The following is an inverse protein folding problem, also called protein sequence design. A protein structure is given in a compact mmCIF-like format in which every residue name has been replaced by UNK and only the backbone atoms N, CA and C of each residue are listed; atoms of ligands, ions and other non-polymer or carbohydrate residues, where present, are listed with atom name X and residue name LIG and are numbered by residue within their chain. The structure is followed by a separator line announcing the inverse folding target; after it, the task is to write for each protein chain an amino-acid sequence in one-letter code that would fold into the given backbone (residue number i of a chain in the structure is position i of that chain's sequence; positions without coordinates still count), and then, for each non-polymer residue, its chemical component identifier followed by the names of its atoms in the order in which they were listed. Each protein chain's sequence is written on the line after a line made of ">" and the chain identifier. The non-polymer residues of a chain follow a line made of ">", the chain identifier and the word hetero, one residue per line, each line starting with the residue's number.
data_IF_319393242280
#
_entry.id   IF_319393242280
#
_cell.length_a   1.000
_cell.length_b   1.000
_cell.length_c   1.000
_cell.angle_alpha   90.00
_cell.angle_beta   90.00
_cell.angle_gamma   90.00
#
_symmetry.space_group_name_H-M   'P 1'
#
loop_
_entity.id
_entity.type
_entity.pdbx_description
1 polymer ?
#
# COMPACT_ATOMS: atom_id res chain seq x y z
N UNK A 1 95.15 -12.58 39.53
CA UNK A 1 94.34 -13.61 39.16
C UNK A 1 93.21 -13.17 38.54
N UNK A 2 93.27 -11.92 37.28
CA UNK A 2 92.36 -11.35 36.43
C UNK A 2 91.75 -12.18 35.60
N UNK A 3 90.42 -12.25 35.66
CA UNK A 3 89.23 -12.88 34.21
C UNK A 3 89.38 -11.92 33.60
N UNK A 4 89.58 -12.02 32.11
CA UNK A 4 89.76 -11.34 31.61
C UNK A 4 88.51 -11.71 30.33
N UNK A 5 86.94 -10.68 30.49
CA UNK A 5 85.88 -11.04 30.47
C UNK A 5 85.60 -10.58 28.64
N UNK A 6 85.24 -11.96 27.97
CA UNK A 6 85.58 -11.56 26.25
C UNK A 6 84.42 -11.10 25.90
N UNK A 7 84.65 -9.83 25.11
CA UNK A 7 84.20 -9.14 25.09
C UNK A 7 82.86 -9.65 23.74
N UNK A 8 82.60 -10.74 23.69
CA UNK A 8 82.26 -11.32 22.45
C UNK A 8 80.63 -11.58 22.30
N UNK A 9 79.67 -11.73 23.42
CA UNK A 9 78.32 -10.99 23.62
C UNK A 9 77.85 -9.80 23.20
N UNK A 10 78.70 -8.67 23.86
CA UNK A 10 78.35 -7.11 23.14
C UNK A 10 78.03 -7.29 21.82
N UNK A 11 78.29 -7.62 21.01
CA UNK A 11 78.63 -7.53 19.98
C UNK A 11 76.68 -8.34 18.63
N UNK A 12 76.99 -9.86 19.33
CA UNK A 12 75.52 -10.39 19.70
C UNK A 12 74.67 -9.66 20.32
N UNK A 13 74.31 -9.14 21.35
CA UNK A 13 72.84 -7.95 21.83
C UNK A 13 72.98 -6.84 21.41
N UNK A 14 73.93 -6.06 20.54
CA UNK A 14 73.65 -5.16 19.51
C UNK A 14 73.32 -5.48 18.30
N UNK A 15 73.20 -6.73 17.73
CA UNK A 15 72.43 -7.57 16.59
C UNK A 15 71.05 -8.08 17.20
N UNK A 16 70.64 -8.48 18.02
CA UNK A 16 69.54 -8.74 18.58
C UNK A 16 68.96 -7.28 18.53
N UNK A 17 69.43 -6.51 19.26
CA UNK A 17 68.55 -5.58 19.04
C UNK A 17 68.09 -4.59 18.24
N UNK A 18 69.35 -4.74 16.97
CA UNK A 18 69.61 -3.69 15.59
C UNK A 18 68.38 -4.71 14.34
N UNK A 19 68.53 -6.43 15.01
CA UNK A 19 67.00 -7.01 14.05
C UNK A 19 65.51 -6.88 15.13
N UNK A 20 65.34 -6.76 15.88
CA UNK A 20 64.17 -6.32 16.98
C UNK A 20 63.92 -4.92 16.56
N UNK A 21 64.76 -4.09 16.45
CA UNK A 21 64.06 -2.42 15.66
C UNK A 21 63.68 -2.77 14.34
N UNK A 22 64.64 -3.91 13.32
CA UNK A 22 64.21 -3.68 12.00
C UNK A 22 62.84 -4.47 11.84
N UNK A 23 62.10 -5.92 12.80
CA UNK A 23 61.01 -5.68 12.81
C UNK A 23 60.33 -5.29 12.97
N UNK A 24 60.23 -4.48 14.20
CA UNK A 24 59.66 -3.08 14.66
C UNK A 24 58.56 -2.58 13.64
N UNK A 25 60.10 -1.76 13.08
CA UNK A 25 59.63 -1.27 11.31
C UNK A 25 58.82 -1.49 10.45
N UNK A 26 59.37 -2.85 10.09
CA UNK A 26 58.42 -3.91 9.09
C UNK A 26 57.33 -3.89 9.43
N UNK A 27 56.50 -4.61 10.75
CA UNK A 27 55.17 -4.57 11.13
C UNK A 27 54.68 -3.31 11.64
N UNK A 28 55.17 -2.00 11.87
CA UNK A 28 54.72 -0.86 12.09
C UNK A 28 54.36 -0.64 10.52
N UNK A 29 55.55 -0.77 9.92
CA UNK A 29 54.94 -0.28 8.26
C UNK A 29 53.96 -1.13 7.60
N UNK A 30 53.54 -2.76 8.45
CA UNK A 30 52.47 -3.18 7.35
C UNK A 30 51.27 -2.45 8.22
N UNK A 31 51.27 -2.46 9.14
CA UNK A 31 49.94 -1.88 10.08
C UNK A 31 49.51 -0.87 9.40
N UNK A 32 50.81 -0.11 9.00
CA UNK A 32 50.14 1.35 8.64
C UNK A 32 49.93 1.38 6.82
N UNK A 33 50.11 0.55 6.08
CA UNK A 33 50.04 0.05 5.04
C UNK A 33 48.54 -0.70 4.96
N UNK A 34 48.09 -1.64 5.69
CA UNK A 34 46.93 -2.24 5.98
C UNK A 34 46.08 -1.01 6.66
N UNK A 35 46.19 -0.17 7.31
CA UNK A 35 44.91 0.91 7.59
C UNK A 35 44.77 1.63 6.73
N UNK A 36 46.06 2.19 5.81
CA UNK A 36 45.48 3.00 4.50
C UNK A 36 44.82 1.85 3.49
N UNK A 37 45.14 1.23 3.64
CA UNK A 37 44.39 0.02 2.52
C UNK A 37 42.67 -0.16 2.91
N UNK A 38 43.14 -0.01 4.19
CA UNK A 38 41.11 -0.35 4.79
C UNK A 38 40.42 1.08 4.46
N UNK A 39 41.28 2.45 4.60
CA UNK A 39 40.37 3.34 4.78
C UNK A 39 40.27 3.58 3.04
N UNK A 40 40.92 2.81 1.74
CA UNK A 40 40.89 2.99 0.63
C UNK A 40 39.73 2.19 0.26
N UNK A 41 39.56 0.91 0.29
CA UNK A 41 38.38 0.13 0.73
C UNK A 41 37.09 0.35 1.20
N UNK A 42 37.60 1.28 2.19
CA UNK A 42 35.81 1.63 3.03
C UNK A 42 35.61 3.51 1.52
N UNK A 43 36.34 3.77 1.55
CA UNK A 43 35.91 5.12 0.51
C UNK A 43 34.90 4.12 -0.52
N UNK A 44 33.68 3.87 -0.63
CA UNK A 44 32.42 4.13 -1.20
C UNK A 44 33.29 5.17 -2.15
N UNK A 45 33.55 4.88 -3.44
CA UNK A 45 33.44 5.47 -4.44
C UNK A 45 32.97 6.98 -4.01
N UNK A 46 32.99 8.89 -4.61
CA UNK A 46 32.04 9.34 -4.24
C UNK A 46 30.75 9.38 -4.55
N UNK A 47 30.23 8.96 -3.26
CA UNK A 47 28.77 8.68 -3.44
C UNK A 47 28.30 10.16 -4.76
N UNK A 48 27.17 9.38 -5.55
CA UNK A 48 26.67 10.16 -6.54
C UNK A 48 25.35 11.16 -5.90
N UNK A 49 25.77 12.38 -5.63
CA UNK A 49 24.90 13.29 -4.85
C UNK A 49 23.51 13.42 -5.63
N UNK A 50 22.65 13.29 -5.35
CA UNK A 50 21.53 14.04 -5.95
C UNK A 50 20.31 14.91 -5.40
N UNK A 51 20.47 16.51 -6.19
CA UNK A 51 19.07 17.22 -5.52
C UNK A 51 17.95 16.65 -5.68
N UNK A 52 17.50 16.90 -3.92
CA UNK A 52 16.25 16.51 -3.88
C UNK A 52 15.03 17.41 -3.14
N UNK A 53 14.32 17.61 -3.27
CA UNK A 53 13.31 18.81 -2.48
C UNK A 53 12.90 17.69 -1.10
N UNK A 54 13.15 18.56 -0.67
CA UNK A 54 12.95 18.41 1.17
C UNK A 54 11.99 19.54 1.54
N UNK A 55 10.94 18.71 2.71
CA UNK A 55 10.20 20.01 3.41
C UNK A 55 11.04 20.40 4.70
N UNK A 56 10.98 21.74 4.63
CA UNK A 56 11.70 22.16 5.65
C UNK A 56 10.63 22.74 7.15
N UNK A 57 9.55 22.98 6.93
CA UNK A 57 8.41 22.97 7.84
C UNK A 57 7.44 21.70 7.84
N UNK A 58 6.57 21.62 8.87
CA UNK A 58 5.54 20.80 8.66
C UNK A 58 4.88 20.99 7.43
N UNK A 59 3.87 20.73 6.71
CA UNK A 59 3.56 20.37 5.45
C UNK A 59 1.82 19.65 5.64
N UNK A 60 0.71 20.21 6.71
CA UNK A 60 -0.20 19.40 7.06
C UNK A 60 -1.32 18.79 5.33
N UNK A 61 -1.68 17.54 5.70
CA UNK A 61 -2.58 17.00 4.34
C UNK A 61 -3.75 18.26 3.68
N UNK A 62 -3.74 18.08 2.51
CA UNK A 62 -4.81 19.01 1.88
C UNK A 62 -4.17 20.01 1.72
N UNK A 63 -2.97 20.90 2.18
CA UNK A 63 -2.76 21.97 1.59
C UNK A 63 -2.14 22.17 0.50
N UNK A 64 -1.88 22.89 0.11
CA UNK A 64 -0.73 23.44 -0.87
C UNK A 64 0.64 23.31 -0.74
N UNK A 65 1.35 23.28 -1.46
CA UNK A 65 2.56 23.29 -1.03
C UNK A 65 3.21 24.71 -1.28
N UNK A 66 3.74 25.43 -0.80
CA UNK A 66 4.11 26.89 -0.73
C UNK A 66 5.58 26.90 -1.01
N UNK A 67 6.46 28.38 -2.19
CA UNK A 67 8.00 28.19 -1.87
C UNK A 67 8.60 28.03 -0.54
N UNK A 68 8.02 28.33 0.70
CA UNK A 68 8.52 28.45 1.93
C UNK A 68 8.64 27.36 2.66
N UNK A 69 7.59 26.46 2.25
CA UNK A 69 7.48 24.91 2.73
C UNK A 69 8.53 24.07 2.16
N UNK A 70 9.26 24.00 1.34
CA UNK A 70 10.09 22.84 0.74
C UNK A 70 11.36 24.00 0.34
N UNK A 71 12.64 23.31 -0.06
CA UNK A 71 14.18 23.61 -0.14
C UNK A 71 14.87 22.08 -0.50
N UNK A 72 15.77 23.14 -1.18
CA UNK A 72 16.65 21.68 -1.99
C UNK A 72 17.83 21.00 -1.10
N UNK A 73 17.70 19.67 -1.03
CA UNK A 73 19.09 19.72 -0.56
C UNK A 73 19.11 18.48 -1.06
N UNK A 74 21.09 17.99 -1.11
CA UNK A 74 21.88 17.00 -2.04
C UNK A 74 21.83 15.86 -1.28
N UNK A 75 21.49 14.35 -1.25
CA UNK A 75 21.60 13.49 -0.82
C UNK A 75 22.48 12.54 -1.43
N UNK A 76 22.56 11.71 -0.90
CA UNK A 76 23.55 10.29 -1.54
C UNK A 76 22.57 9.70 -2.19
N UNK A 77 22.47 9.22 -3.56
CA UNK A 77 21.76 8.11 -4.77
C UNK A 77 21.73 7.10 -3.52
N UNK A 78 20.01 6.89 -3.36
CA UNK A 78 19.75 5.28 -2.91
C UNK A 78 18.49 4.86 -3.30
N UNK A 79 17.82 3.92 -3.31
CA UNK A 79 17.10 3.42 -3.62
C UNK A 79 15.78 3.91 -2.90
N UNK A 80 15.64 4.68 -1.66
CA UNK A 80 14.77 5.28 -0.81
C UNK A 80 14.57 6.67 -1.24
N UNK A 81 15.36 7.22 -2.19
CA UNK A 81 14.96 8.97 -2.48
C UNK A 81 15.19 8.94 -4.22
N UNK A 82 14.49 7.55 -4.76
CA UNK A 82 14.92 7.71 -6.65
C UNK A 82 13.19 8.44 -6.66
N UNK A 83 12.19 7.86 -6.11
CA UNK A 83 11.00 8.44 -6.08
C UNK A 83 10.93 10.42 -5.68
N UNK A 84 11.82 10.73 -5.02
CA UNK A 84 11.80 12.23 -4.85
C UNK A 84 11.67 12.93 -5.79
N UNK A 85 11.39 14.05 -5.81
CA UNK A 85 11.34 15.06 -6.71
C UNK A 85 12.78 15.91 -6.83
N UNK A 86 13.40 16.01 -7.97
CA UNK A 86 14.31 16.53 -7.90
C UNK A 86 14.33 18.36 -8.62
N UNK A 87 13.13 18.76 -8.47
CA UNK A 87 12.99 20.67 -8.96
C UNK A 87 11.81 20.95 -7.94
N UNK A 88 11.99 22.26 -7.24
CA UNK A 88 10.99 22.71 -6.41
C UNK A 88 9.59 22.85 -7.44
N UNK A 89 10.07 23.49 -9.25
CA UNK A 89 8.64 24.03 -9.52
C UNK A 89 8.15 22.53 -9.91
N UNK A 90 8.33 20.86 -9.85
CA UNK A 90 8.02 20.19 -10.00
C UNK A 90 6.47 19.93 -8.96
N UNK A 91 6.60 20.77 -7.81
CA UNK A 91 5.70 20.43 -6.43
C UNK A 91 4.92 21.90 -6.01
N UNK A 92 5.72 22.84 -6.15
CA UNK A 92 5.13 23.99 -5.89
C UNK A 92 3.19 24.23 -6.58
N UNK A 93 2.42 24.28 -5.92
CA UNK A 93 1.30 24.94 -5.89
C UNK A 93 0.74 23.00 -5.77
N UNK A 94 1.15 22.00 -5.99
CA UNK A 94 0.60 20.61 -5.79
C UNK A 94 0.31 20.82 -3.95
N UNK A 95 -1.11 19.51 -4.19
CA UNK A 95 -1.64 19.77 -2.56
C UNK A 95 -1.32 18.55 -2.18
N UNK A 96 -0.39 18.71 -0.48
CA UNK A 96 -0.27 17.46 -0.35
C UNK A 96 -1.02 16.27 0.41
N UNK A 97 -0.97 14.71 -0.19
CA UNK A 97 -1.94 14.33 -0.12
C UNK A 97 -2.15 13.44 1.41
N UNK A 98 -0.81 13.83 2.28
CA UNK A 98 -0.54 13.27 3.87
C UNK A 98 0.26 14.39 4.27
N UNK A 99 0.45 14.22 6.18
CA UNK A 99 1.10 15.65 6.22
C UNK A 99 2.15 14.86 5.71
N UNK A 100 3.48 16.11 5.83
CA UNK A 100 4.71 15.71 5.35
C UNK A 100 5.64 16.29 6.27
N UNK A 101 6.15 16.08 7.44
CA UNK A 101 7.19 16.41 8.34
C UNK A 101 8.55 17.22 8.59
N UNK A 102 8.37 18.00 8.58
CA UNK A 102 10.17 18.80 8.42
C UNK A 102 11.04 17.80 8.35
N UNK A 103 11.97 18.13 7.74
CA UNK A 103 13.23 17.14 6.87
C UNK A 103 12.87 15.78 6.03
N UNK A 104 11.85 15.67 5.70
CA UNK A 104 11.06 14.39 4.76
C UNK A 104 11.35 14.93 3.26
N UNK A 105 11.96 13.75 2.97
CA UNK A 105 11.49 13.99 1.11
C UNK A 105 10.27 14.05 0.76
N UNK A 106 10.00 14.99 -0.13
CA UNK A 106 8.96 15.26 -1.06
C UNK A 106 9.04 14.28 -2.35
N UNK A 107 8.13 13.43 -2.34
CA UNK A 107 8.02 12.45 -3.44
C UNK A 107 6.83 12.32 -4.19
N UNK A 108 6.42 11.65 -5.08
CA UNK A 108 5.18 11.36 -5.64
C UNK A 108 4.53 10.91 -4.70
N UNK A 109 4.59 10.16 -4.03
CA UNK A 109 3.39 9.24 -2.93
C UNK A 109 2.93 9.98 -2.31
N UNK A 110 3.18 11.19 -1.75
CA UNK A 110 2.95 11.97 -0.45
C UNK A 110 1.82 13.24 -1.51
N UNK A 111 2.21 13.41 -2.77
CA UNK A 111 1.47 14.51 -3.28
C UNK A 111 -0.44 13.38 -3.86
N UNK A 112 -1.32 14.75 -3.89
CA UNK A 112 -2.37 14.21 -3.93
C UNK A 112 -2.57 14.33 -5.52
N UNK A 113 -3.69 13.17 -6.39
CA UNK A 113 -3.53 12.72 -7.94
C UNK A 113 -4.05 14.15 -8.69
N UNK A 114 -4.79 14.78 -8.03
CA UNK A 114 -5.65 16.13 -8.44
C UNK A 114 -5.05 17.86 -7.23
N UNK A 115 -5.22 18.72 -8.02
CA UNK A 115 -4.86 19.99 -7.32
C UNK A 115 -6.06 20.23 -6.33
N UNK A 116 -7.00 19.84 -6.30
CA UNK A 116 -8.18 19.86 -5.61
C UNK A 116 -7.57 19.22 -4.07
N UNK A 117 -6.68 18.72 -4.04
CA UNK A 117 -6.47 18.20 -2.45
C UNK A 117 -7.47 17.15 -2.00
N UNK A 118 -7.60 15.88 -3.08
CA UNK A 118 -7.60 14.55 -2.46
C UNK A 118 -6.49 13.86 -2.23
N UNK A 119 -6.72 13.04 -0.73
CA UNK A 119 -5.34 12.56 -0.19
C UNK A 119 -4.54 11.13 -0.56
N UNK A 120 -5.22 10.98 -1.86
CA UNK A 120 -4.75 9.92 -2.58
C UNK A 120 -3.92 10.12 -3.48
N UNK A 121 -3.66 8.72 -4.57
CA UNK A 121 -3.27 9.13 -6.24
C UNK A 121 -3.54 7.54 -6.33
N UNK A 122 -4.55 7.64 -7.61
CA UNK A 122 -4.97 6.54 -8.32
C UNK A 122 -3.84 5.16 -8.84
N UNK A 123 -2.74 5.69 -9.48
CA UNK A 123 -1.84 5.06 -9.62
C UNK A 123 -0.94 4.79 -7.81
N UNK A 124 -0.18 3.75 -7.99
CA UNK A 124 0.80 2.90 -7.22
C UNK A 124 2.22 4.19 -7.61
N UNK A 125 2.61 4.87 -6.37
CA UNK A 125 3.82 5.48 -6.94
C UNK A 125 4.78 5.22 -7.61
N UNK A 126 5.03 3.34 -7.80
CA UNK A 126 6.02 3.08 -8.67
C UNK A 126 5.29 2.64 -10.18
N UNK A 127 4.26 2.76 -10.20
CA UNK A 127 3.68 3.18 -11.48
C UNK A 127 3.46 4.18 -12.44
N UNK A 128 3.84 4.32 -13.42
CA UNK A 128 3.93 5.31 -14.75
C UNK A 128 2.59 5.29 -15.25
N UNK A 129 2.03 6.26 -15.99
CA UNK A 129 0.33 6.12 -16.23
C UNK A 129 0.92 5.16 -18.30
N UNK A 130 -0.21 4.45 -17.94
CA UNK A 130 0.14 3.62 -19.83
C UNK A 130 -1.12 3.73 -20.17
N UNK A 131 -1.44 4.49 -21.24
CA UNK A 131 -2.32 4.64 -22.19
C UNK A 131 -2.81 3.67 -22.83
N UNK A 132 -2.33 2.32 -22.68
CA UNK A 132 -3.15 0.80 -23.28
C UNK A 132 -3.29 -0.08 -21.99
N UNK A 133 -2.95 0.50 -20.78
CA UNK A 133 -3.69 -0.31 -19.78
C UNK A 133 -4.71 -0.21 -19.94
N UNK A 134 -5.33 -0.95 -18.22
CA UNK A 134 -7.24 -0.76 -17.71
C UNK A 134 -7.20 0.63 -17.40
N UNK A 135 -8.31 1.13 -18.00
CA UNK A 135 -8.86 2.84 -17.56
C UNK A 135 -8.97 2.99 -16.42
N UNK A 136 -8.32 2.64 -15.11
CA UNK A 136 -8.52 3.09 -13.45
C UNK A 136 -9.04 4.07 -13.16
N UNK A 137 -9.68 3.84 -12.64
CA UNK A 137 -10.79 5.40 -11.62
C UNK A 137 -10.82 5.27 -10.09
N UNK A 138 -10.78 5.90 -9.68
CA UNK A 138 -11.83 5.73 -7.88
C UNK A 138 -13.00 6.03 -7.93
N UNK A 139 -13.48 4.74 -7.12
CA UNK A 139 -14.79 4.99 -7.00
C UNK A 139 -15.01 5.16 -5.73
N UNK A 140 -16.03 5.70 -4.96
CA UNK A 140 -16.79 6.03 -3.87
C UNK A 140 -17.84 4.90 -3.57
N UNK A 141 -17.30 4.29 -2.13
CA UNK A 141 -18.50 3.53 -1.45
C UNK A 141 -18.83 3.65 -0.17
N UNK A 142 -20.01 3.52 0.20
CA UNK A 142 -20.23 3.71 1.68
C UNK A 142 -20.25 2.37 1.97
N UNK A 143 -19.84 2.20 3.26
CA UNK A 143 -19.91 1.29 3.88
C UNK A 143 -19.88 1.56 5.55
N UNK A 144 -20.43 1.31 6.42
CA UNK A 144 -20.40 1.17 7.70
C UNK A 144 -19.48 0.23 8.63
N UNK A 145 -19.00 0.79 9.09
CA UNK A 145 -17.91 0.39 10.01
C UNK A 145 -18.09 -1.30 10.51
N UNK A 146 -19.30 -1.71 10.76
CA UNK A 146 -19.28 -2.91 11.47
C UNK A 146 -18.95 -3.76 10.08
N UNK A 147 -19.69 -3.10 8.67
CA UNK A 147 -19.24 -3.80 7.47
C UNK A 147 -18.08 -3.93 6.97
N UNK A 148 -17.48 -3.06 8.10
CA UNK A 148 -15.60 -2.89 7.23
C UNK A 148 -14.56 -3.38 8.13
N UNK A 149 -14.08 -4.27 8.50
CA UNK A 149 -13.95 -4.68 9.33
C UNK A 149 -14.13 -4.04 11.07
N UNK A 150 -14.91 -3.75 11.38
CA UNK A 150 -14.76 -2.83 12.46
C UNK A 150 -14.12 -1.20 12.24
N UNK A 151 -14.21 -0.79 11.03
CA UNK A 151 -14.06 0.48 10.65
C UNK A 151 -12.27 0.62 10.70
N UNK A 152 -11.51 -0.35 10.61
CA UNK A 152 -10.02 -0.44 11.12
C UNK A 152 -9.12 -0.19 9.22
N UNK A 153 -9.75 -0.96 8.64
CA UNK A 153 -9.45 -0.56 6.94
C UNK A 153 -9.05 0.81 6.91
N UNK A 154 -7.85 0.60 6.57
CA UNK A 154 -6.59 1.62 5.68
C UNK A 154 -6.55 2.08 4.51
N UNK A 155 -5.70 2.95 3.51
CA UNK A 155 -5.44 3.70 2.71
C UNK A 155 -4.23 2.80 2.84
N UNK A 156 -3.94 1.51 1.05
CA UNK A 156 -3.45 0.70 0.99
C UNK A 156 -3.66 -0.70 0.90
N UNK A 157 -4.53 -0.48 1.42
CA UNK A 157 -4.62 -2.53 1.88
C UNK A 157 -5.87 -2.48 0.32
N UNK A 158 -5.87 -4.32 0.46
CA UNK A 158 -6.32 -5.04 -0.44
C UNK A 158 -7.99 -4.95 0.10
N UNK A 159 -9.29 -4.99 -0.75
CA UNK A 159 -9.81 -5.93 0.09
C UNK A 159 -10.82 -6.29 -0.98
N UNK A 160 -11.75 -7.29 -0.12
CA UNK A 160 -12.51 -8.03 -1.41
C UNK A 160 -14.05 -7.52 -1.17
N UNK A 161 -15.23 -7.06 -1.83
CA UNK A 161 -16.19 -6.84 -1.75
C UNK A 161 -17.36 -7.46 -1.64
N UNK A 162 -17.82 -7.86 -0.61
CA UNK A 162 -19.19 -8.82 -0.88
C UNK A 162 -20.60 -7.97 -1.08
N UNK A 163 -21.39 -8.23 -2.54
CA UNK A 163 -22.74 -7.18 -2.14
C UNK A 163 -23.92 -8.13 -1.99
N UNK A 164 -24.32 -7.21 -1.17
CA UNK A 164 -26.15 -7.78 -0.93
C UNK A 164 -26.69 -7.12 -1.15
N UNK A 165 -27.68 -7.85 -1.97
CA UNK A 165 -29.07 -7.45 -3.05
C UNK A 165 -30.41 -7.59 -2.27
N UNK A 166 -31.37 -6.86 -2.43
CA UNK A 166 -32.13 -7.04 -2.33
C UNK A 166 -33.09 -7.44 -3.29
N UNK A 167 -33.42 -8.97 -3.49
CA UNK A 167 -34.37 -9.48 -4.72
C UNK A 167 -35.72 -9.92 -4.49
N UNK A 168 -36.04 -9.08 -5.28
CA UNK A 168 -37.62 -9.42 -5.33
C UNK A 168 -38.16 -10.39 -6.75
N UNK A 169 -38.65 -11.71 -7.05
CA UNK A 169 -38.59 -12.56 -7.88
C UNK A 169 -39.22 -11.60 -9.11
N UNK A 170 -40.15 -10.77 -8.57
CA UNK A 170 -41.72 -10.48 -8.81
C UNK A 170 -41.20 -8.95 -10.09
N UNK A 171 -39.84 -8.26 -9.51
CA UNK A 171 -39.33 -7.25 -10.51
C UNK A 171 -39.74 -7.53 -11.94
N UNK A 172 -39.58 -8.63 -12.98
CA UNK A 172 -39.58 -9.16 -13.99
C UNK A 172 -40.88 -9.07 -15.03
N UNK A 173 -42.04 -8.65 -14.04
CA UNK A 173 -43.12 -8.28 -14.65
C UNK A 173 -43.34 -6.89 -15.59
N UNK A 174 -43.18 -6.71 -16.79
CA UNK A 174 -43.29 -5.14 -17.24
C UNK A 174 -44.73 -4.96 -16.51
N UNK A 175 -44.59 -4.03 -16.49
CA UNK A 175 -45.88 -2.77 -16.03
C UNK A 175 -46.73 -2.88 -16.86
N UNK A 176 -48.20 -3.84 -16.85
CA UNK A 176 -49.22 -3.24 -17.30
C UNK A 176 -49.73 -4.89 -17.72
N UNK A 177 -49.00 -6.09 -17.29
CA UNK A 177 -49.48 -7.53 -17.70
C UNK A 177 -50.07 -8.22 -16.71
N UNK A 178 -51.45 -8.41 -17.05
CA UNK A 178 -52.58 -8.90 -15.78
C UNK A 178 -51.74 -10.13 -15.62
N UNK A 179 -51.83 -11.12 -14.41
CA UNK A 179 -51.22 -12.14 -14.26
C UNK A 179 -52.10 -13.04 -15.31
N UNK A 180 -51.61 -13.75 -16.07
CA UNK A 180 -51.76 -15.04 -16.47
C UNK A 180 -52.03 -16.43 -15.88
N UNK A 181 -53.71 -16.18 -15.54
CA UNK A 181 -54.03 -17.71 -14.79
C UNK A 181 -53.71 -18.86 -15.85
N UNK A 182 -52.10 -19.00 -15.75
CA UNK A 182 -52.16 -20.62 -16.51
C UNK A 182 -51.54 -21.32 -15.51
N UNK A 183 -52.50 -22.15 -14.94
CA UNK A 183 -52.40 -23.01 -14.09
C UNK A 183 -51.46 -24.05 -14.84
N UNK A 184 -49.84 -24.17 -15.08
CA UNK A 184 -49.10 -25.41 -14.97
C UNK A 184 -47.65 -24.86 -14.60
N UNK A 185 -47.34 -26.00 -13.95
CA UNK A 185 -45.76 -25.98 -12.62
C UNK A 185 -45.51 -24.16 -12.04
N UNK A 186 -46.40 -24.76 -10.87
CA UNK A 186 -45.16 -23.74 -10.00
C UNK A 186 -44.02 -23.43 -10.43
N UNK A 187 -43.27 -22.61 -10.62
CA UNK A 187 -41.40 -22.26 -10.44
C UNK A 187 -41.57 -22.34 -9.04
N UNK A 188 -40.65 -22.90 -8.51
CA UNK A 188 -40.34 -22.67 -6.71
C UNK A 188 -40.58 -21.79 -6.95
N UNK A 189 -41.44 -21.46 -5.65
CA UNK A 189 -41.77 -20.29 -5.42
C UNK A 189 -39.86 -20.03 -4.50
N UNK A 190 -39.71 -19.00 -5.45
CA UNK A 190 -37.86 -18.53 -4.42
C UNK A 190 -38.90 -17.30 -3.41
N UNK A 191 -38.06 -17.72 -2.31
CA UNK A 191 -38.44 -16.94 -0.93
C UNK A 191 -38.02 -15.27 -1.58
N UNK A 192 -38.48 -14.73 -1.62
CA UNK A 192 -38.16 -12.90 -1.67
C UNK A 192 -36.86 -12.62 -0.29
N UNK A 193 -36.07 -12.15 -0.71
CA UNK A 193 -34.80 -12.15 0.59
C UNK A 193 -33.70 -11.59 -0.31
N UNK A 194 -32.42 -11.48 0.63
CA UNK A 194 -31.25 -10.95 0.43
C UNK A 194 -30.39 -12.04 -0.47
N UNK A 195 -29.97 -11.54 -1.42
CA UNK A 195 -28.78 -12.46 -2.05
C UNK A 195 -27.33 -11.33 -2.04
N UNK A 196 -26.06 -12.57 -1.43
CA UNK A 196 -25.47 -11.94 -1.24
C UNK A 196 -24.18 -13.28 -2.18
N UNK A 197 -23.20 -12.11 -2.36
CA UNK A 197 -22.08 -12.73 -3.10
C UNK A 197 -20.89 -12.17 -3.07
N UNK A 198 -19.88 -12.15 -2.78
CA UNK A 198 -17.95 -11.99 -3.46
C UNK A 198 -18.53 -11.34 -4.83
N UNK A 199 -18.17 -10.20 -5.12
CA UNK A 199 -18.35 -9.33 -6.64
C UNK A 199 -17.32 -8.72 -6.94
N UNK A 200 -16.23 -8.00 -5.77
CA UNK A 200 -15.21 -7.34 -6.22
C UNK A 200 -13.87 -8.27 -5.55
N UNK A 201 -12.83 -8.75 -5.94
CA UNK A 201 -11.81 -9.33 -5.72
C UNK A 201 -10.51 -8.36 -5.65
N UNK A 202 -9.87 -8.24 -4.26
CA UNK A 202 -8.45 -7.60 -4.73
C UNK A 202 -8.23 -6.38 -4.78
N UNK A 203 -9.35 -5.79 -4.66
CA UNK A 203 -9.74 -3.89 -4.73
C UNK A 203 -8.40 -3.38 -3.82
N UNK A 204 -8.33 -2.38 -4.45
CA UNK A 204 -7.04 -1.29 -3.41
C UNK A 204 -8.14 0.14 -2.69
N UNK A 205 -7.69 -0.05 -1.46
CA UNK A 205 -8.73 1.43 -1.16
C UNK A 205 -7.56 2.27 -1.26
N UNK A 206 -7.89 3.34 -1.64
CA UNK A 206 -7.29 4.83 -1.85
C UNK A 206 -6.96 5.73 -0.67
N UNK A 207 -8.51 5.52 0.11
CA UNK A 207 -8.48 6.46 0.80
C UNK A 207 -9.48 6.50 1.82
N UNK A 208 -9.76 7.15 2.87
CA UNK A 208 -11.19 6.38 3.82
C UNK A 208 -11.63 7.84 4.41
N UNK A 209 -13.15 8.51 3.91
CA UNK A 209 -13.49 9.51 5.07
C UNK A 209 -14.65 8.92 5.80
N UNK A 210 -14.72 8.69 7.05
CA UNK A 210 -15.58 7.99 7.97
C UNK A 210 -15.99 6.54 7.01
N UNK A 211 -17.27 6.74 6.71
CA UNK A 211 -18.08 5.29 6.27
C UNK A 211 -17.52 5.33 4.94
N UNK A 212 -16.74 6.08 4.15
CA UNK A 212 -16.71 6.39 2.80
C UNK A 212 -15.62 5.90 2.20
N UNK A 213 -15.41 4.69 1.70
CA UNK A 213 -14.01 4.78 0.92
C UNK A 213 -14.09 4.57 -0.58
N UNK A 214 -12.71 5.49 -0.64
CA UNK A 214 -12.73 5.32 -2.00
C UNK A 214 -11.28 4.13 -2.43
N UNK A 215 -11.76 3.89 -3.26
CA UNK A 215 -11.48 2.32 -4.15
C UNK A 215 -10.92 2.47 -5.36
N UNK A 216 -9.53 1.68 -5.88
CA UNK A 216 -9.16 1.91 -7.12
C UNK A 216 -10.32 0.90 -7.86
N UNK A 217 -10.56 1.45 -8.99
CA UNK A 217 -11.21 0.08 -9.69
C UNK A 217 -11.38 0.55 -11.31
N UNK A 218 -11.15 -0.66 -12.49
CA UNK A 218 -11.18 -0.40 -13.36
C UNK A 218 -12.70 0.34 -13.64
N UNK A 219 -13.21 0.70 -15.04
CA UNK A 219 -14.68 1.60 -15.78
C UNK A 219 -15.13 0.75 -15.45
N UNK A 220 -15.04 -0.67 -15.86
CA UNK A 220 -16.46 -1.09 -16.15
C UNK A 220 -16.46 -1.83 -14.48
N UNK A 221 -15.71 -2.21 -13.61
CA UNK A 221 -15.89 -2.33 -12.08
C UNK A 221 -16.49 -1.45 -11.15
N UNK A 222 -16.40 0.00 -12.01
CA UNK A 222 -17.46 1.24 -11.12
C UNK A 222 -18.25 1.25 -11.81
N UNK A 223 -18.72 0.88 -13.02
CA UNK A 223 -20.30 0.59 -13.43
C UNK A 223 -20.54 -0.22 -12.17
N UNK A 224 -20.74 -1.27 -12.26
CA UNK A 224 -21.05 -2.45 -11.53
C UNK A 224 -21.04 -1.78 -9.76
N UNK A 225 -20.41 -1.42 -9.53
CA UNK A 225 -19.94 -0.66 -7.96
C UNK A 225 -21.18 0.61 -8.29
N UNK A 226 -21.81 0.98 -8.70
CA UNK A 226 -23.03 1.47 -9.37
C UNK A 226 -24.07 1.54 -9.32
N UNK A 227 -24.16 0.61 -10.44
CA UNK A 227 -25.60 -0.21 -10.26
C UNK A 227 -26.03 -1.06 -9.24
N UNK A 228 -24.96 -1.87 -8.52
CA UNK A 228 -25.68 -2.11 -7.39
C UNK A 228 -26.15 -1.37 -5.91
N UNK A 229 -25.31 -0.09 -5.77
CA UNK A 229 -25.71 1.16 -4.97
C UNK A 229 -26.82 1.39 -5.29
N UNK A 230 -27.07 1.65 -6.88
CA UNK A 230 -28.45 2.10 -7.12
C UNK A 230 -29.77 1.82 -7.08
N UNK A 231 -29.38 -0.15 -7.39
CA UNK A 231 -30.36 -0.97 -7.12
C UNK A 231 -30.96 -1.16 -5.40
N UNK A 232 -29.87 -0.39 -4.87
CA UNK A 232 -30.54 -0.62 -3.19
C UNK A 232 -29.15 -1.61 -2.44
N UNK A 233 -28.31 -2.47 -3.36
CA UNK A 233 -27.49 -3.02 -2.69
C UNK A 233 -26.67 -2.12 -1.91
N UNK A 234 -26.26 -3.24 -0.75
CA UNK A 234 -24.78 -2.69 0.53
C UNK A 234 -23.73 -3.58 -0.04
N UNK A 235 -22.45 -3.23 0.50
CA UNK A 235 -21.59 -4.11 0.69
C UNK A 235 -20.94 -3.36 1.54
N UNK A 236 -20.45 -5.34 1.83
CA UNK A 236 -19.34 -5.73 3.52
C UNK A 236 -18.16 -5.78 2.63
N UNK A 237 -17.03 -5.31 3.16
CA UNK A 237 -15.63 -5.42 2.89
C UNK A 237 -15.23 -6.09 3.77
N UNK A 238 -14.05 -6.98 3.03
CA UNK A 238 -13.27 -8.18 4.28
C UNK A 238 -11.96 -7.83 3.49
N UNK A 239 -10.63 -7.57 4.58
CA UNK A 239 -9.51 -7.57 4.45
C UNK A 239 -8.86 -8.65 3.72
N UNK A 240 -8.23 -8.43 2.78
CA UNK A 240 -7.14 -9.56 2.29
C UNK A 240 -5.93 -9.45 2.92
N UNK A 241 -5.49 -10.85 3.07
CA UNK A 241 -3.72 -10.99 3.30
C UNK A 241 -3.07 -9.89 2.66
N UNK A 242 -1.80 -9.24 2.95
CA UNK A 242 -0.97 -8.65 2.16
C UNK A 242 -0.54 -9.75 1.17
N UNK A 243 0.15 -9.41 -0.21
CA UNK A 243 0.38 -9.89 -1.28
C UNK A 243 -0.86 -11.14 -1.97
N UNK A 244 -1.89 -11.46 -1.33
CA UNK A 244 -2.57 -12.83 -1.50
C UNK A 244 -3.31 -12.01 -3.10
N UNK A 245 -2.63 -12.45 -4.16
CA UNK A 245 -3.52 -12.10 -5.21
C UNK A 245 -4.81 -13.34 -5.87
N UNK A 246 -4.72 -14.63 -5.52
CA UNK A 246 -5.44 -15.71 -5.28
C UNK A 246 -6.82 -14.63 -5.57
N UNK A 247 -8.15 -15.30 -6.53
CA UNK A 247 -9.23 -15.32 -6.78
C UNK A 247 -10.19 -16.24 -6.34
N UNK A 248 -10.95 -16.47 -5.26
CA UNK A 248 -11.95 -17.52 -5.25
C UNK A 248 -13.33 -17.58 -5.86
N UNK A 249 -13.82 -18.72 -6.38
CA UNK A 249 -15.22 -18.58 -6.51
C UNK A 249 -15.99 -18.54 -6.14
N UNK A 250 -17.49 -18.24 -5.52
CA UNK A 250 -18.55 -18.52 -4.36
C UNK A 250 -19.50 -18.68 -5.60
N UNK A 251 -20.92 -19.73 -5.02
CA UNK A 251 -21.84 -19.72 -5.09
C UNK A 251 -22.62 -18.62 -4.99
N UNK A 252 -22.04 -17.69 -3.74
CA UNK A 252 -22.97 -17.09 -3.63
C UNK A 252 -23.99 -17.52 -2.27
N UNK A 253 -24.75 -17.19 -0.94
CA UNK A 253 -25.52 -17.41 -0.63
C UNK A 253 -27.25 -16.70 -0.44
N UNK A 254 -28.17 -17.07 -0.22
CA UNK A 254 -29.79 -16.81 -0.47
C UNK A 254 -30.18 -17.37 1.09
N UNK A 255 -31.51 -16.54 1.57
CA UNK A 255 -32.24 -16.72 1.93
C UNK A 255 -32.46 -18.39 2.38
N UNK A 256 -32.60 -18.99 1.35
CA UNK A 256 -33.13 -20.71 0.50
C UNK A 256 -32.15 -21.19 0.96
N UNK A 257 -30.86 -20.55 0.69
CA UNK A 257 -29.37 -21.85 0.65
C UNK A 257 -28.90 -21.65 2.06
N UNK A 258 -29.69 -20.94 2.91
CA UNK A 258 -29.10 -20.54 4.90
C UNK A 258 -30.11 -21.70 5.37
N UNK A 259 -31.26 -21.73 4.79
CA UNK A 259 -31.97 -22.31 5.34
C UNK A 259 -32.19 -24.02 5.59
N UNK A 260 -31.76 -24.60 4.01
CA UNK A 260 -31.12 -25.64 3.73
C UNK A 260 -30.07 -26.00 4.55
N UNK A 261 -29.18 -24.76 4.61
CA UNK A 261 -27.95 -25.84 4.85
C UNK A 261 -27.67 -26.05 6.76
N UNK A 262 -28.19 -24.57 6.83
CA UNK A 262 -28.51 -24.20 8.57
C UNK A 262 -29.57 -24.81 9.54
N UNK A 263 -30.81 -25.35 8.88
CA UNK A 263 -32.09 -25.65 9.34
C UNK A 263 -32.44 -24.38 9.87
N UNK A 264 -32.66 -23.16 9.33
CA UNK A 264 -33.77 -22.22 10.36
C UNK A 264 -35.02 -22.37 10.04
N UNK A 265 -36.02 -22.36 11.37
CA UNK A 265 -37.43 -22.56 11.02
C UNK A 265 -37.67 -21.52 10.06
N UNK A 266 -38.39 -21.70 9.40
CA UNK A 266 -39.25 -20.33 8.68
C UNK A 266 -40.59 -20.55 9.43
N UNK A 267 -41.18 -19.53 9.37
CA UNK A 267 -42.56 -18.84 10.03
C UNK A 267 -43.52 -19.50 9.68
N UNK A 268 -44.24 -19.90 9.96
CA UNK A 268 -45.69 -20.59 9.55
C UNK A 268 -46.58 -19.30 9.62
N UNK A 269 -47.63 -19.24 8.32
CA UNK A 269 -48.47 -17.86 8.96
C UNK A 269 -49.61 -19.00 9.94
N UNK A 270 -49.97 -17.85 10.90
CA UNK A 270 -51.38 -18.24 11.92
C UNK A 270 -52.06 -18.49 11.01
N UNK A 271 -52.85 -19.60 11.14
CA UNK A 271 -54.25 -20.11 10.84
C UNK A 271 -54.98 -18.99 11.88
N UNK A 272 -55.58 -18.09 11.37
CA UNK A 272 -56.96 -17.20 12.23
C UNK A 272 -58.23 -18.35 11.87
N UNK A 273 -58.41 -18.76 12.85
CA UNK A 273 -59.81 -19.29 13.08
C UNK A 273 -61.04 -18.42 13.18
#
# INVERSE_FOLDING_TARGET
>A
MELEYTDKNAKRSKLYIAAGILIALIVGAAVFFALQASNLVGAAGPAQMRSVVVAVRDIPSRKPIEEGDVAMRQVAVDATNETAFSRIDEVLGRVSGVSISTGQLVSRNLLASTTEGQSFSILDPALKFDPSGPALRAVSVSVPDDHAVAGTLQAGQRVDLIATMPMNPQIGQAPGQAPAASAAASPAAYLPGPSTKVTLQGVTILSRNGTIYILRADLPTAEKVTEITAAGGTFTMVLRPDEDERTATTAGSTLDSLIKEFGFPVPRPFAIK
#
